data_IF_545577832857
#
_entry.id   IF_545577832857
#
_cell.length_a   1.000
_cell.length_b   1.000
_cell.length_c   1.000
_cell.angle_alpha   90.00
_cell.angle_beta   90.00
_cell.angle_gamma   90.00
#
_symmetry.space_group_name_H-M   'P 1'
#
loop_
_entity.id
_entity.type
_entity.pdbx_description
1 polymer ?
#
# COMPACT_ATOMS: atom_id res chain seq x y z
N UNK A 1 10.35 3.90 1.40
CA UNK A 1 9.59 2.44 0.41
C UNK A 1 8.77 1.95 1.61
N UNK A 2 9.82 1.54 2.09
CA UNK A 2 8.99 0.12 3.19
C UNK A 2 7.81 0.25 3.02
N UNK A 3 7.40 1.47 4.35
CA UNK A 3 5.88 1.82 4.72
C UNK A 3 5.38 2.03 3.70
N UNK A 4 5.48 2.79 2.60
CA UNK A 4 4.85 2.74 1.70
C UNK A 4 4.32 1.92 0.57
N UNK A 5 5.24 0.69 0.62
CA UNK A 5 4.94 -0.72 0.08
C UNK A 5 3.92 -1.21 0.83
N UNK A 6 4.25 -1.49 2.09
CA UNK A 6 3.39 -2.60 2.93
C UNK A 6 2.32 -1.93 3.18
N UNK A 7 2.27 -0.69 3.71
CA UNK A 7 0.64 0.31 3.42
C UNK A 7 -0.01 -0.02 2.29
N UNK A 8 0.37 0.52 1.28
CA UNK A 8 -0.31 0.21 0.04
C UNK A 8 -0.75 -1.06 0.07
N UNK A 9 0.00 -2.17 0.39
CA UNK A 9 -0.67 -3.38 -0.07
C UNK A 9 -1.55 -3.69 1.16
N UNK A 10 -1.88 -3.75 2.28
CA UNK A 10 -2.72 -3.71 3.43
C UNK A 10 -4.02 -2.47 2.80
N UNK A 11 -3.95 -1.56 1.99
CA UNK A 11 -5.15 -0.85 1.78
C UNK A 11 -5.65 -2.02 0.75
N UNK A 12 -4.82 -2.00 0.07
CA UNK A 12 -5.15 -2.92 -1.33
C UNK A 12 -5.94 -4.17 -0.74
N UNK A 13 -5.40 -5.12 0.38
CA UNK A 13 -6.06 -6.22 0.85
C UNK A 13 -7.82 -5.71 1.57
N UNK A 14 -7.82 -4.31 2.21
CA UNK A 14 -9.66 -4.21 2.15
C UNK A 14 -9.86 -3.61 0.82
N UNK A 15 -9.61 -3.89 -0.20
CA UNK A 15 -10.75 -3.37 -1.24
C UNK A 15 -10.72 -4.23 -2.00
N UNK A 16 -9.43 -5.41 -1.97
CA UNK A 16 -9.08 -6.63 -3.04
C UNK A 16 -8.95 -7.49 -1.75
N UNK A 17 -9.73 -8.46 -1.11
CA UNK A 17 -9.54 -9.47 -0.29
C UNK A 17 -8.52 -10.09 -0.92
N UNK A 18 -7.10 -10.69 -0.21
CA UNK A 18 -6.13 -11.33 -0.68
C UNK A 18 -5.22 -11.44 -0.09
N UNK A 19 -4.44 -12.59 0.10
CA UNK A 19 -3.43 -12.98 0.96
C UNK A 19 -2.14 -12.18 1.17
N UNK A 20 -1.49 -11.49 2.13
CA UNK A 20 -0.90 -10.62 2.26
C UNK A 20 0.55 -11.26 2.20
N UNK A 21 1.99 -10.96 1.76
CA UNK A 21 3.07 -11.38 2.37
C UNK A 21 3.54 -11.33 3.56
N UNK A 22 4.13 -12.36 3.96
CA UNK A 22 4.63 -12.09 5.54
C UNK A 22 5.04 -10.77 5.93
N UNK A 23 6.10 -10.20 4.46
CA UNK A 23 6.75 -8.83 5.52
C UNK A 23 5.39 -7.61 5.60
N UNK A 24 4.29 -7.86 4.68
CA UNK A 24 3.61 -6.95 4.58
C UNK A 24 2.45 -6.90 5.88
N UNK A 25 2.81 -8.22 6.47
CA UNK A 25 1.70 -8.64 8.13
C UNK A 25 2.57 -8.20 8.76
N UNK A 26 3.47 -7.61 8.73
CA UNK A 26 4.72 -6.52 9.81
C UNK A 26 4.20 -5.67 10.62
N UNK A 27 3.76 -4.91 9.80
CA UNK A 27 2.72 -3.65 9.88
C UNK A 27 3.63 -2.48 9.91
N UNK A 28 2.95 -1.01 10.30
CA UNK A 28 3.70 0.05 10.75
C UNK A 28 4.89 -0.06 11.30
N UNK A 29 5.21 -0.47 12.11
CA UNK A 29 6.33 -0.49 13.30
C UNK A 29 7.70 -1.14 12.54
N UNK A 30 7.27 -2.18 12.28
CA UNK A 30 8.64 -2.73 11.39
C UNK A 30 8.71 -1.96 10.60
N UNK A 31 8.12 -1.68 9.82
CA UNK A 31 8.19 -0.78 8.15
C UNK A 31 8.52 0.70 8.62
N UNK A 32 8.73 1.19 9.78
CA UNK A 32 9.03 2.78 10.03
C UNK A 32 10.20 2.23 11.17
N UNK A 33 10.35 1.21 11.83
CA UNK A 33 11.52 1.42 12.63
C UNK A 33 12.20 0.08 12.84
N UNK A 34 11.92 -0.72 11.91
CA UNK A 34 12.51 -1.98 11.63
C UNK A 34 14.23 -2.10 11.09
N UNK A 35 14.95 -3.25 11.72
CA UNK A 35 16.20 -3.05 11.13
C UNK A 35 16.35 -2.41 9.64
N UNK A 36 17.63 -2.04 8.89
CA UNK A 36 17.94 -1.68 7.55
C UNK A 36 18.00 -2.66 6.68
N UNK A 37 17.33 -2.72 5.33
CA UNK A 37 17.62 -3.82 4.66
C UNK A 37 18.43 -3.21 3.52
N UNK A 38 18.82 -4.57 2.75
CA UNK A 38 19.34 -4.12 1.77
C UNK A 38 18.25 -3.43 0.95
N UNK A 39 18.83 -2.15 -0.29
CA UNK A 39 17.80 -1.49 -1.53
C UNK A 39 17.63 -2.82 -2.46
N UNK A 40 18.08 -3.33 -2.47
CA UNK A 40 17.53 -4.35 -3.42
C UNK A 40 16.26 -5.42 -2.80
N UNK A 41 16.45 -5.57 -1.57
CA UNK A 41 15.40 -6.87 -1.23
C UNK A 41 14.00 -5.38 -0.98
N UNK A 42 14.25 -4.19 -0.96
CA UNK A 42 13.35 -3.09 -0.97
C UNK A 42 12.40 -2.94 -1.93
N UNK A 43 13.43 -3.16 -3.38
CA UNK A 43 13.06 -2.73 -4.45
C UNK A 43 12.31 -3.94 -4.97
N UNK A 44 12.43 -5.53 -4.57
CA UNK A 44 12.27 -6.51 -5.20
C UNK A 44 10.63 -6.59 -4.49
N UNK A 45 10.48 -5.88 -3.32
CA UNK A 45 8.71 -6.30 -2.70
C UNK A 45 8.35 -4.97 -2.91
N UNK A 46 8.70 -3.92 -3.62
CA UNK A 46 7.81 -2.57 -4.20
C UNK A 46 7.48 -3.44 -5.78
N UNK A 47 8.50 -3.83 -6.83
CA UNK A 47 8.31 -4.37 -7.98
C UNK A 47 7.11 -5.49 -7.65
N UNK A 48 6.82 -6.60 -6.40
CA UNK A 48 6.27 -7.85 -6.00
C UNK A 48 4.34 -6.63 -6.08
N UNK A 49 4.75 -5.86 -4.92
CA UNK A 49 3.87 -5.02 -4.46
C UNK A 49 3.17 -4.23 -5.66
N UNK A 50 3.71 -3.58 -6.90
CA UNK A 50 3.63 -3.27 -8.11
C UNK A 50 2.57 -3.88 -8.36
N UNK A 51 3.10 -4.95 -8.91
CA UNK A 51 2.21 -5.75 -10.06
C UNK A 51 0.79 -6.17 -9.25
N UNK A 52 0.62 -6.32 -8.01
CA UNK A 52 -0.52 -6.86 -7.48
C UNK A 52 -1.26 -5.28 -7.50
N UNK A 53 -0.62 -4.27 -7.30
CA UNK A 53 -1.59 -3.46 -7.12
C UNK A 53 -1.96 -2.97 -8.74
N UNK A 54 -1.59 -3.15 -9.53
CA UNK A 54 -1.40 -2.80 -11.36
C UNK A 54 -2.85 -3.95 -11.45
N UNK A 55 -2.47 -4.97 -11.20
CA UNK A 55 -3.52 -5.92 -11.33
C UNK A 55 -5.00 -5.75 -11.10
N UNK A 56 -5.09 -5.38 -9.32
CA UNK A 56 -6.07 -4.85 -9.17
C UNK A 56 -7.20 -3.56 -9.86
N UNK A 57 -6.01 -2.56 -9.87
CA UNK A 57 -6.82 -1.48 -10.46
C UNK A 57 -7.51 -1.67 -12.14
N UNK A 58 -6.52 -2.60 -12.69
CA UNK A 58 -7.26 -3.18 -13.92
C UNK A 58 -8.39 -3.90 -13.96
N UNK A 59 -8.67 -4.73 -12.91
CA UNK A 59 -9.37 -5.39 -12.97
C UNK A 59 -10.60 -4.87 -12.45
N UNK A 60 -10.78 -3.92 -11.64
CA UNK A 60 -11.49 -2.72 -11.02
C UNK A 60 -12.52 -2.41 -11.91
N UNK A 61 -13.90 -2.85 -11.92
CA UNK A 61 -15.27 -2.20 -12.25
C UNK A 61 -15.56 -0.88 -11.84
N UNK A 62 -16.43 -0.06 -11.98
CA UNK A 62 -17.23 0.92 -11.97
C UNK A 62 -18.18 0.84 -10.78
N UNK A 63 -18.99 -0.19 -11.16
CA UNK A 63 -20.16 -0.64 -10.24
C UNK A 63 -19.76 -1.41 -9.03
N UNK A 64 -18.60 -1.70 -8.80
CA UNK A 64 -17.66 -1.98 -8.02
C UNK A 64 -17.09 -0.91 -6.91
N UNK A 65 -17.17 0.22 -7.23
CA UNK A 65 -16.29 1.48 -6.68
C UNK A 65 -17.12 1.65 -5.51
N UNK A 66 -18.71 1.41 -5.50
CA UNK A 66 -19.49 1.45 -3.88
C UNK A 66 -19.91 0.74 -3.34
N UNK A 67 -19.34 -0.29 -3.73
CA UNK A 67 -19.41 -1.55 -2.53
C UNK A 67 -18.56 -1.16 -1.32
N UNK A 68 -19.10 -1.67 -0.11
CA UNK A 68 -18.64 -1.86 1.30
C UNK A 68 -17.75 -2.62 1.42
N UNK A 69 -16.49 -2.52 2.11
CA UNK A 69 -15.81 -3.20 2.41
C UNK A 69 -15.55 -3.23 3.71
N UNK A 70 -14.91 -4.81 4.15
CA UNK A 70 -14.38 -4.54 5.76
C UNK A 70 -13.03 -3.72 6.08
N UNK A 71 -13.01 -2.62 6.48
CA UNK A 71 -11.23 -2.22 7.25
C UNK A 71 -10.94 -1.87 8.37
N UNK A 72 -9.52 -2.39 8.48
CA UNK A 72 -9.23 -2.34 9.84
C UNK A 72 -9.38 -3.85 10.64
N UNK A 73 -8.81 -3.81 12.12
CA UNK A 73 -9.04 -4.84 12.98
C UNK A 73 -10.87 -5.01 13.38
N UNK A 74 -11.43 -3.54 13.29
CA UNK A 74 -12.47 -3.25 14.02
C UNK A 74 -13.73 -3.91 12.75
N UNK A 75 -13.12 -4.23 11.59
CA UNK A 75 -14.47 -4.46 10.91
C UNK A 75 -15.23 -3.49 10.21
N UNK A 76 -14.63 -1.44 10.44
CA UNK A 76 -15.87 -0.93 9.87
C UNK A 76 -15.88 -1.33 8.25
N UNK A 77 -17.32 -0.91 7.88
CA UNK A 77 -17.32 -0.57 6.50
C UNK A 77 -17.16 0.85 5.99
N UNK A 78 -16.53 1.07 4.55
CA UNK A 78 -16.27 1.75 4.10
C UNK A 78 -16.70 1.64 2.45
N UNK A 79 -16.92 2.35 1.64
CA UNK A 79 -17.17 2.17 0.15
C UNK A 79 -15.61 1.75 -0.29
N UNK A 80 -15.49 1.05 -1.32
CA UNK A 80 -14.06 0.42 -1.88
C UNK A 80 -13.64 1.80 -2.38
N UNK A 81 -14.37 2.42 -2.95
CA UNK A 81 -13.68 4.20 -3.45
C UNK A 81 -12.26 4.44 -2.89
N UNK A 82 -13.14 4.62 -1.32
CA UNK A 82 -12.46 5.72 -0.07
C UNK A 82 -11.51 4.81 0.29
N UNK A 83 -11.60 3.34 -0.08
CA UNK A 83 -10.52 2.61 -0.19
C UNK A 83 -8.95 3.36 -0.45
N UNK A 84 -9.41 2.97 -1.96
CA UNK A 84 -8.60 2.68 -2.96
C UNK A 84 -8.17 4.39 -3.34
N UNK A 85 -9.27 5.31 -3.16
CA UNK A 85 -8.65 7.01 -2.80
C UNK A 85 -7.55 7.60 -1.71
N UNK A 86 -7.58 7.11 -0.61
CA UNK A 86 -6.97 6.86 0.53
C UNK A 86 -5.15 6.43 0.25
N UNK A 87 -5.28 4.81 -0.19
CA UNK A 87 -4.40 3.96 -0.83
C UNK A 87 -4.02 5.19 -2.05
N UNK A 88 -4.16 5.88 -2.68
CA UNK A 88 -3.27 6.36 -4.04
C UNK A 88 -2.85 7.86 -2.89
N UNK A 89 -3.43 8.52 -1.91
CA UNK A 89 -3.06 9.90 -1.29
C UNK A 89 -2.28 9.85 -0.58
N UNK A 90 -2.30 8.27 -0.06
CA UNK A 90 -0.80 7.86 0.88
C UNK A 90 0.52 7.76 0.37
N UNK A 91 0.20 6.76 -1.10
CA UNK A 91 1.23 7.04 -1.75
C UNK A 91 2.00 8.22 -2.15
N UNK A 92 1.15 8.72 -2.87
CA UNK A 92 1.46 10.26 -3.47
C UNK A 92 2.03 11.02 -2.52
N UNK A 93 1.68 11.03 -1.39
CA UNK A 93 1.92 11.65 0.29
C UNK A 93 3.55 11.73 0.35
N UNK A 94 3.92 10.29 0.48
CA UNK A 94 4.88 9.67 1.01
C UNK A 94 6.24 9.59 -0.54
N UNK A 95 5.80 9.67 -1.58
CA UNK A 95 6.23 9.88 -2.54
C UNK A 95 6.86 11.23 -2.89
N UNK A 96 6.21 12.20 -2.67
CA UNK A 96 6.64 13.45 -1.98
C UNK A 96 8.04 14.22 -1.33
N UNK A 97 7.49 12.89 0.08
CA UNK A 97 8.80 13.03 0.97
C UNK A 97 9.54 12.72 0.41
N UNK A 98 9.80 11.36 -0.69
CA UNK A 98 11.20 10.58 -1.56
C UNK A 98 11.93 11.96 -1.81
N UNK A 99 10.61 12.46 -2.96
CA UNK A 99 11.35 13.33 -3.92
C UNK A 99 11.71 14.90 -3.14
N UNK A 100 11.60 15.02 -2.29
CA UNK A 100 11.98 15.85 -1.62
C UNK A 100 13.04 15.98 -1.00
N UNK A 101 13.57 14.74 -0.06
CA UNK A 101 14.86 14.11 0.50
C UNK A 101 15.98 14.14 -0.66
N UNK A 102 15.53 13.38 -1.75
CA UNK A 102 16.69 13.01 -2.80
C UNK A 102 17.10 14.45 -2.94
N UNK A 103 15.85 15.69 -3.49
CA UNK A 103 16.81 16.92 -3.89
C UNK A 103 17.50 17.52 -3.01
N UNK A 104 17.57 17.18 -1.91
CA UNK A 104 18.21 18.25 -0.12
C UNK A 104 19.40 17.17 -0.53
N UNK A 105 20.07 15.97 -0.97
CA UNK A 105 20.39 15.02 -0.49
C UNK A 105 21.53 14.88 -1.97
N UNK A 106 21.57 15.68 -2.94
CA UNK A 106 22.27 16.18 -4.41
C UNK A 106 21.65 14.90 -5.02
#
# INVERSE_FOLDING_TARGET
>A
MRHITGSSLRLLSYAFPQELPDWAKKGREWELQGEPEAKEVVEARFREAWARLLSAFQSLREEELGQEVPVGTQGLKAPRAHILHHLVEHAQHHAGQIIYARKLLG
#
